data_IF_224297503345
#
_entry.id   IF_224297503345
#
_cell.length_a   1.000
_cell.length_b   1.000
_cell.length_c   1.000
_cell.angle_alpha   90.00
_cell.angle_beta   90.00
_cell.angle_gamma   90.00
#
_symmetry.space_group_name_H-M   'P 1'
#
loop_
_entity.id
_entity.type
_entity.pdbx_description
1 polymer ?
#
# COMPACT_ATOMS: atom_id res chain seq x y z
N UNK A 1 -15.34 19.90 -4.37
CA UNK A 1 -15.05 18.27 -5.04
C UNK A 1 -13.99 17.65 -4.06
N UNK A 2 -14.17 16.51 -3.00
CA UNK A 2 -13.49 15.95 -2.44
C UNK A 2 -12.47 14.40 -3.47
N UNK A 3 -11.70 14.58 -3.80
CA UNK A 3 -11.11 13.75 -4.64
C UNK A 3 -11.68 12.08 -4.30
N UNK A 4 -12.48 11.05 -4.92
CA UNK A 4 -12.53 9.96 -4.48
C UNK A 4 -11.26 9.63 -3.97
N UNK A 5 -11.26 8.82 -2.55
CA UNK A 5 -9.84 8.35 -1.99
C UNK A 5 -9.53 7.07 -2.95
N UNK A 6 -8.12 6.76 -3.02
CA UNK A 6 -7.43 5.88 -3.78
C UNK A 6 -7.62 4.74 -3.08
N UNK A 7 -7.85 3.52 -4.30
CA UNK A 7 -8.08 2.32 -3.80
C UNK A 7 -6.59 1.43 -2.41
N UNK A 8 -6.45 1.99 -2.52
CA UNK A 8 -5.06 2.01 -1.61
C UNK A 8 -5.16 2.63 0.13
N UNK A 9 -5.62 3.38 0.38
CA UNK A 9 -5.96 4.22 1.19
C UNK A 9 -7.39 3.53 1.61
N UNK A 10 -7.98 3.23 0.82
CA UNK A 10 -9.37 2.53 0.85
C UNK A 10 -9.37 0.90 1.74
N UNK A 11 -7.83 0.45 0.79
CA UNK A 11 -7.24 -0.97 0.84
C UNK A 11 -6.85 -0.79 2.62
N UNK A 12 -6.10 -0.46 3.31
CA UNK A 12 -5.51 0.09 4.39
C UNK A 12 -6.89 0.18 5.50
N UNK A 13 -7.94 1.20 5.17
CA UNK A 13 -8.73 1.69 5.77
C UNK A 13 -9.23 0.68 6.22
N UNK A 14 -10.01 -0.16 5.47
CA UNK A 14 -11.02 -1.86 5.17
C UNK A 14 -9.95 -2.48 6.30
N UNK A 15 -8.62 -2.48 5.71
CA UNK A 15 -7.87 -4.14 6.75
C UNK A 15 -7.97 -3.42 8.22
N UNK A 16 -7.61 -1.77 8.28
CA UNK A 16 -7.67 -1.39 9.73
C UNK A 16 -9.05 -1.48 10.67
N UNK A 17 -10.08 -1.77 9.92
CA UNK A 17 -11.39 -1.84 10.21
C UNK A 17 -12.13 -3.06 10.71
N UNK A 18 -11.22 -4.22 9.65
CA UNK A 18 -11.58 -5.67 9.49
C UNK A 18 -10.49 -6.49 11.12
N UNK A 19 -9.82 -5.88 11.31
CA UNK A 19 -8.23 -6.22 12.50
C UNK A 19 -9.31 -5.52 13.59
N UNK A 20 -9.55 -4.33 13.60
CA UNK A 20 -10.35 -3.96 14.69
C UNK A 20 -11.87 -4.70 15.38
N UNK A 21 -12.37 -5.10 14.53
CA UNK A 21 -13.27 -5.78 14.79
C UNK A 21 -13.15 -7.48 14.85
N UNK A 22 -12.37 -8.14 14.60
CA UNK A 22 -11.31 -8.80 14.76
C UNK A 22 -11.08 -9.16 16.43
N UNK A 23 -10.17 -8.06 16.59
CA UNK A 23 -9.77 -7.96 18.03
C UNK A 23 -10.54 -7.28 18.70
N UNK A 24 -11.60 -6.65 18.46
CA UNK A 24 -13.09 -6.63 19.51
C UNK A 24 -13.97 -7.71 19.91
N UNK A 25 -13.73 -8.69 19.24
CA UNK A 25 -14.21 -10.15 19.44
C UNK A 25 -13.25 -11.39 20.14
N UNK A 26 -12.14 -10.47 20.39
CA UNK A 26 -11.31 -11.73 21.11
C UNK A 26 -10.52 -12.97 20.27
N UNK A 27 -10.87 -12.74 18.95
CA UNK A 27 -10.16 -13.88 17.97
C UNK A 27 -8.99 -13.21 17.28
N UNK A 28 -8.19 -14.49 17.81
CA UNK A 28 -6.82 -14.82 16.68
C UNK A 28 -6.85 -14.89 15.58
N UNK A 29 -5.71 -14.31 14.60
CA UNK A 29 -5.46 -14.43 13.40
C UNK A 29 -5.46 -16.18 12.68
N UNK A 30 -5.19 -16.35 13.58
CA UNK A 30 -4.83 -17.98 13.52
C UNK A 30 -6.80 -19.05 13.56
N UNK A 31 -6.96 -18.18 14.44
CA UNK A 31 -8.68 -18.97 14.71
C UNK A 31 -9.82 -18.51 13.56
N UNK A 32 -9.14 -17.23 13.19
CA UNK A 32 -10.19 -17.02 12.08
C UNK A 32 -9.31 -17.55 10.47
N UNK A 33 -8.46 -17.72 10.71
CA UNK A 33 -8.03 -18.20 9.28
C UNK A 33 -8.51 -19.97 9.20
N UNK A 34 -8.64 -20.22 10.42
CA UNK A 34 -9.20 -22.07 10.76
C UNK A 34 -10.47 -22.07 10.23
N UNK A 35 -11.26 -21.38 10.95
CA UNK A 35 -12.57 -20.69 10.98
C UNK A 35 -13.00 -20.78 9.40
N UNK A 36 -12.51 -20.06 8.62
CA UNK A 36 -12.50 -19.93 6.76
C UNK A 36 -11.89 -20.78 6.01
N UNK A 37 -11.42 -21.92 6.69
CA UNK A 37 -10.45 -22.45 5.44
C UNK A 37 -9.30 -21.84 5.03
N UNK A 38 -8.77 -20.98 5.40
CA UNK A 38 -7.58 -19.64 4.61
C UNK A 38 -6.19 -19.95 5.78
N UNK A 39 -5.14 -19.84 4.97
CA UNK A 39 -3.74 -19.66 5.43
C UNK A 39 -3.38 -18.92 6.56
N UNK A 40 -2.87 -18.42 8.14
CA UNK A 40 -2.84 -17.64 8.62
C UNK A 40 -1.81 -16.64 8.07
N UNK A 41 -0.97 -16.95 7.10
CA UNK A 41 -0.56 -15.72 6.53
C UNK A 41 -1.13 -14.99 5.43
N UNK A 42 -2.75 -15.38 5.12
CA UNK A 42 -3.73 -14.45 4.25
C UNK A 42 -3.98 -13.63 5.06
N UNK A 43 -4.54 -13.70 6.35
CA UNK A 43 -5.16 -13.02 7.22
C UNK A 43 -3.98 -11.91 7.57
N UNK A 44 -3.34 -11.78 8.18
CA UNK A 44 -1.68 -11.51 7.75
C UNK A 44 -1.67 -10.39 7.02
N UNK A 45 -1.28 -10.70 5.59
CA UNK A 45 -1.05 -9.90 4.71
C UNK A 45 -2.51 -9.22 4.16
N UNK A 46 -3.84 -9.25 4.32
CA UNK A 46 -4.68 -8.41 4.62
C UNK A 46 -4.89 -7.44 5.45
N UNK A 47 -4.65 -7.68 6.92
CA UNK A 47 -4.84 -7.01 8.15
C UNK A 47 -3.77 -5.89 7.81
N UNK A 48 -2.50 -6.28 7.06
CA UNK A 48 -1.82 -4.77 6.75
C UNK A 48 -1.87 -4.31 5.50
N UNK A 49 -3.15 -4.69 4.60
CA UNK A 49 -3.06 -4.05 3.74
C UNK A 49 -1.92 -4.29 2.81
N UNK A 50 -0.96 -5.64 2.54
CA UNK A 50 -0.43 -6.04 1.93
C UNK A 50 -0.86 -6.56 0.85
N UNK A 51 -2.03 -6.88 0.85
CA UNK A 51 -2.67 -8.03 -0.47
C UNK A 51 -4.46 -7.39 -0.24
N UNK A 52 -5.33 -7.01 -1.57
CA UNK A 52 -6.24 -6.90 -1.64
C UNK A 52 -7.11 -7.54 -1.15
N UNK A 53 -8.55 -7.73 -0.22
CA UNK A 53 -9.46 -8.32 -0.12
C UNK A 53 -10.71 -8.17 -1.48
N UNK A 54 -10.58 -9.26 -1.91
CA UNK A 54 -12.30 -9.20 -3.15
C UNK A 54 -13.27 -9.30 -1.98
N UNK A 55 -14.46 -8.61 -2.61
CA UNK A 55 -15.67 -8.15 -1.91
C UNK A 55 -15.87 -9.66 -1.54
N UNK A 56 -16.28 -10.64 -2.02
CA UNK A 56 -16.69 -11.88 -1.41
C UNK A 56 -15.64 -12.38 -0.25
N UNK A 57 -14.72 -12.68 -0.36
CA UNK A 57 -13.39 -12.42 1.00
C UNK A 57 -14.32 -11.74 2.45
N UNK A 58 -14.53 -10.22 2.07
CA UNK A 58 -14.57 -9.19 3.10
C UNK A 58 -16.20 -9.44 3.50
N UNK A 59 -17.05 -10.56 2.58
CA UNK A 59 -18.47 -10.83 3.01
C UNK A 59 -18.10 -11.60 3.77
N UNK A 60 -17.31 -12.97 3.30
CA UNK A 60 -17.21 -14.07 3.86
C UNK A 60 -16.83 -13.84 5.34
N UNK A 61 -16.00 -12.89 5.86
CA UNK A 61 -14.95 -12.22 7.17
C UNK A 61 -16.04 -11.96 8.32
N UNK A 62 -17.09 -11.20 7.38
CA UNK A 62 -18.22 -9.85 8.05
C UNK A 62 -19.11 -10.71 8.82
N UNK A 63 -19.34 -12.06 7.91
CA UNK A 63 -20.32 -13.27 7.96
C UNK A 63 -19.68 -14.31 9.28
N UNK A 64 -18.94 -14.40 9.39
CA UNK A 64 -18.05 -15.17 10.43
C UNK A 64 -17.61 -14.57 11.74
N UNK A 65 -17.44 -12.90 11.85
CA UNK A 65 -17.64 -12.03 12.75
C UNK A 65 -19.55 -11.58 13.24
N UNK A 66 -20.20 -12.37 12.20
CA UNK A 66 -21.92 -11.74 12.41
C UNK A 66 -22.16 -10.01 12.48
N UNK A 67 -21.46 -9.42 11.77
CA UNK A 67 -21.50 -7.81 11.21
C UNK A 67 -22.68 -7.93 10.20
N UNK A 68 -23.65 -7.15 10.54
CA UNK A 68 -25.00 -7.42 9.92
C UNK A 68 -25.58 -5.66 10.01
N UNK A 69 -26.46 -5.07 8.57
CA UNK A 69 -26.94 -4.46 8.88
C UNK A 69 -26.15 -3.00 8.00
N UNK A 70 -26.07 -1.69 8.86
CA UNK A 70 -25.39 -0.70 7.55
C UNK A 70 -24.04 -0.55 7.93
N UNK A 71 -23.63 -1.30 9.67
CA UNK A 71 -21.84 -1.35 9.15
C UNK A 71 -21.90 -2.35 7.79
N UNK A 72 -22.12 -3.54 7.98
CA UNK A 72 -22.03 -4.73 6.70
C UNK A 72 -21.60 -4.38 5.44
N UNK A 73 -22.88 -3.30 5.14
CA UNK A 73 -22.87 -2.30 3.60
C UNK A 73 -21.96 -1.17 3.31
N UNK A 74 -21.15 -1.04 4.84
CA UNK A 74 -20.58 0.44 4.54
C UNK A 74 -19.16 -0.54 4.45
N UNK A 75 -18.41 -1.73 5.12
CA UNK A 75 -17.63 -2.41 4.61
C UNK A 75 -17.59 -2.99 3.42
N UNK A 76 -18.76 -3.22 2.98
CA UNK A 76 -18.72 -4.06 1.14
C UNK A 76 -18.62 -3.51 -0.18
N UNK A 77 -19.22 -2.07 0.44
CA UNK A 77 -18.71 -0.46 -0.48
C UNK A 77 -17.58 -0.52 -0.61
N UNK A 78 -17.25 -0.34 1.08
CA UNK A 78 -15.34 0.09 1.02
C UNK A 78 -14.80 -1.17 0.42
N UNK A 79 -15.07 -2.43 0.61
CA UNK A 79 -14.06 -3.40 -0.44
C UNK A 79 -14.46 -3.09 -1.41
N UNK A 80 -15.76 -2.80 -2.47
CA UNK A 80 -15.42 -2.71 -3.80
C UNK A 80 -14.61 -1.46 -4.50
N UNK A 81 -14.85 -0.84 -3.95
CA UNK A 81 -14.05 0.79 -4.19
C UNK A 81 -12.19 0.41 -3.65
N UNK A 82 -12.16 -0.69 -2.80
CA UNK A 82 -10.36 -1.01 -2.52
C UNK A 82 -10.28 -1.66 -3.29
N UNK A 83 -11.07 -2.43 -3.99
CA UNK A 83 -10.90 -3.52 -5.36
C UNK A 83 -10.52 -3.07 -6.87
N UNK A 84 -11.05 -1.33 -6.68
CA UNK A 84 -10.80 -0.84 -7.97
C UNK A 84 -9.14 -0.26 -8.36
N UNK A 85 -8.76 -0.74 -9.32
CA UNK A 85 -7.66 -0.48 -10.09
C UNK A 85 -7.20 0.77 -9.93
N UNK A 86 -6.36 1.48 -9.60
CA UNK A 86 -5.07 2.61 -9.61
C UNK A 86 -5.00 2.95 -10.66
N UNK A 87 -4.55 4.05 -11.85
CA UNK A 87 -4.44 4.05 -13.21
C UNK A 87 -2.94 3.26 -13.25
N UNK A 88 -1.68 3.63 -12.24
CA UNK A 88 -0.98 3.29 -12.11
C UNK A 88 0.02 1.65 -11.86
N UNK A 89 -1.32 0.64 -11.67
CA UNK A 89 -1.56 -0.85 -12.17
C UNK A 89 -1.16 -1.09 -13.45
N UNK A 90 -1.83 -0.22 -14.35
CA UNK A 90 -1.01 -0.65 -15.79
C UNK A 90 0.30 -0.56 -16.00
N UNK A 91 1.31 0.18 -14.76
CA UNK A 91 2.16 0.01 -14.90
C UNK A 91 3.03 -0.73 -13.79
N UNK A 92 2.98 -1.52 -13.37
CA UNK A 92 3.06 -2.43 -12.30
C UNK A 92 3.93 -3.60 -12.65
N UNK A 93 4.17 -3.66 -13.87
CA UNK A 93 5.86 -4.56 -14.01
C UNK A 93 7.13 -3.27 -14.07
N UNK A 94 6.62 -2.26 -14.13
CA UNK A 94 7.95 -1.30 -14.11
C UNK A 94 8.42 -0.86 -13.04
N UNK A 95 7.13 -0.49 -12.53
CA UNK A 95 7.19 0.21 -10.99
C UNK A 95 7.66 -0.90 -9.93
N UNK A 96 8.36 -0.75 -8.85
CA UNK A 96 8.79 -1.40 -7.19
C UNK A 96 7.45 -1.47 -6.52
N UNK A 97 6.68 -1.87 -5.42
CA UNK A 97 5.40 -2.16 -5.25
C UNK A 97 5.60 -0.52 -4.24
N UNK A 98 7.14 -0.44 -3.47
CA UNK A 98 7.11 0.59 -2.86
C UNK A 98 6.68 2.04 -3.34
N UNK A 99 7.14 2.06 -4.96
CA UNK A 99 6.08 3.38 -5.59
C UNK A 99 5.57 3.10 -6.35
N UNK A 100 4.48 2.04 -6.04
CA UNK A 100 3.07 1.90 -6.07
C UNK A 100 2.18 2.39 -5.56
N UNK A 101 2.97 2.47 -3.58
CA UNK A 101 2.08 2.67 -3.18
C UNK A 101 2.83 4.21 -2.38
N UNK A 102 3.62 4.70 -3.19
CA UNK A 102 3.72 6.25 -2.84
C UNK A 102 2.82 7.04 -3.64
N UNK A 103 2.62 6.43 -4.85
CA UNK A 103 2.33 7.41 -6.12
C UNK A 103 0.60 7.22 -5.15
N UNK A 104 0.35 5.96 -4.84
CA UNK A 104 -1.09 6.43 -4.49
C UNK A 104 -1.58 7.25 -3.19
N UNK A 105 -0.39 7.54 -2.79
CA UNK A 105 -0.49 8.53 -1.34
C UNK A 105 -0.64 9.51 -2.22
N UNK A 106 0.44 10.11 -2.75
CA UNK A 106 0.76 11.19 -3.38
C UNK A 106 -0.65 11.57 -4.02
N UNK A 107 -1.61 10.45 -5.27
CA UNK A 107 -2.76 10.68 -5.66
C UNK A 107 -3.82 11.35 -4.60
N UNK A 108 -3.76 11.11 -3.25
CA UNK A 108 -5.10 11.30 -2.37
C UNK A 108 -4.81 12.30 -1.20
N UNK A 109 -3.23 12.58 -0.98
CA UNK A 109 -2.93 13.81 -0.66
C UNK A 109 -3.10 15.17 -0.78
N UNK A 110 -3.87 16.06 0.33
CA UNK A 110 -4.43 17.01 -0.12
C UNK A 110 -3.11 17.76 0.47
N UNK A 111 -2.49 17.53 1.22
CA UNK A 111 -0.89 18.42 1.49
C UNK A 111 0.36 17.29 1.57
N UNK A 112 1.49 17.77 0.80
CA UNK A 112 2.48 16.69 1.51
C UNK A 112 3.59 18.17 1.65
N UNK A 113 4.56 17.59 2.78
CA UNK A 113 5.96 17.89 3.00
C UNK A 113 6.67 17.02 2.69
N UNK A 114 7.52 17.53 1.74
CA UNK A 114 8.67 16.79 1.00
C UNK A 114 10.18 17.49 1.38
N UNK A 115 10.85 16.21 1.74
CA UNK A 115 12.21 17.37 1.79
C UNK A 115 13.48 16.06 1.65
N UNK A 116 14.46 16.87 0.60
CA UNK A 116 14.86 16.15 -0.47
C UNK A 116 16.53 17.07 -0.69
N UNK A 117 17.68 16.34 -0.46
CA UNK A 117 18.97 16.91 -0.70
C UNK A 117 19.39 17.01 -1.92
N UNK A 118 18.83 16.47 -2.70
CA UNK A 118 19.89 15.68 -4.02
C UNK A 118 19.18 16.09 -5.15
N UNK A 119 17.61 16.14 -5.34
CA UNK A 119 16.88 15.86 -6.18
C UNK A 119 15.72 16.83 -6.16
N UNK A 120 14.94 17.46 -7.09
CA UNK A 120 13.87 18.44 -6.96
C UNK A 120 12.92 16.73 -6.95
N UNK A 121 11.96 16.96 -6.00
CA UNK A 121 10.51 16.37 -6.26
C UNK A 121 10.16 16.11 -7.45
N UNK A 122 9.59 14.91 -7.82
CA UNK A 122 9.14 14.03 -9.02
C UNK A 122 7.76 15.11 -9.79
N UNK A 123 6.76 15.77 -8.82
CA UNK A 123 5.84 16.88 -8.99
C UNK A 123 5.98 18.38 -9.32
N UNK A 124 7.41 18.76 -9.19
CA UNK A 124 8.04 20.16 -10.08
C UNK A 124 9.26 19.60 -11.14
N UNK A 125 9.37 18.82 -11.23
CA UNK A 125 10.44 18.16 -11.99
C UNK A 125 9.47 18.47 -13.67
N UNK A 126 9.99 18.96 -14.33
CA UNK A 126 10.14 19.21 -16.04
C UNK A 126 10.62 17.76 -16.74
N UNK A 127 10.08 16.98 -17.66
CA UNK A 127 10.16 16.02 -18.64
C UNK A 127 11.82 15.76 -18.63
N UNK A 128 12.68 16.63 -18.90
CA UNK A 128 13.54 16.75 -19.80
C UNK A 128 14.95 16.48 -18.15
N UNK A 129 14.46 17.50 -16.87
CA UNK A 129 14.70 16.72 -15.98
C UNK A 129 14.68 15.72 -15.09
N UNK A 130 13.62 14.87 -15.24
CA UNK A 130 13.19 13.68 -14.93
C UNK A 130 14.22 12.65 -16.03
N UNK A 131 13.76 12.73 -17.45
CA UNK A 131 14.72 11.84 -18.15
C UNK A 131 16.53 11.87 -17.67
N UNK A 132 16.84 13.24 -17.19
CA UNK A 132 18.37 13.32 -17.07
C UNK A 132 18.50 12.63 -15.95
N UNK A 133 17.92 12.84 -15.17
CA UNK A 133 18.22 11.93 -13.50
C UNK A 133 17.57 10.12 -13.65
N UNK A 134 16.79 9.93 -13.92
CA UNK A 134 16.89 8.36 -14.53
C UNK A 134 17.74 7.86 -15.30
N UNK A 135 17.81 8.61 -16.38
CA UNK A 135 19.51 8.47 -16.72
C UNK A 135 20.27 8.28 -16.87
N UNK A 136 20.74 9.18 -15.63
CA UNK A 136 21.94 9.09 -14.53
C UNK A 136 22.26 8.11 -13.86
N UNK A 137 20.76 7.17 -13.30
CA UNK A 137 20.83 6.35 -12.23
C UNK A 137 20.94 5.11 -13.14
N UNK A 138 20.93 5.11 -14.28
CA UNK A 138 20.60 4.01 -15.13
C UNK A 138 22.42 3.36 -15.33
N UNK A 139 22.76 4.42 -15.46
CA UNK A 139 24.30 4.69 -15.67
C UNK A 139 24.85 4.04 -14.85
N UNK A 140 24.84 4.17 -13.61
CA UNK A 140 25.23 4.79 -11.74
C UNK A 140 25.21 2.83 -11.45
N UNK A 141 23.70 2.05 -12.02
CA UNK A 141 23.29 0.80 -11.88
C UNK A 141 24.09 -0.25 -12.41
N UNK A 142 24.63 0.30 -13.65
CA UNK A 142 25.85 -0.58 -14.46
C UNK A 142 26.64 -0.31 -13.88
N UNK A 143 27.24 0.49 -13.53
CA UNK A 143 28.44 0.50 -12.71
C UNK A 143 29.18 -0.69 -11.77
N UNK A 144 27.86 -0.41 -10.38
CA UNK A 144 28.01 -0.87 -9.31
C UNK A 144 27.73 -2.43 -9.64
N UNK A 145 27.20 -2.81 -10.42
CA UNK A 145 27.09 -4.77 -10.76
C UNK A 145 28.33 -4.97 -11.37
N UNK A 146 29.40 -4.81 -11.90
CA UNK A 146 30.38 -4.90 -12.12
C UNK A 146 31.79 -5.07 -10.41
N UNK A 147 30.92 -4.10 -9.96
CA UNK A 147 32.05 -3.75 -8.86
C UNK A 147 31.16 -4.44 -7.39
N UNK A 148 31.34 -5.90 -7.29
CA UNK A 148 30.70 -7.07 -6.44
C UNK A 148 30.28 -6.37 -5.17
N UNK A 149 28.98 -6.45 -4.63
CA UNK A 149 28.00 -6.70 -3.62
C UNK A 149 28.92 -5.89 -2.77
N UNK A 150 28.05 -4.66 -2.11
CA UNK A 150 28.06 -4.28 -0.95
C UNK A 150 26.21 -3.53 -0.87
N UNK A 151 25.86 -3.90 0.61
CA UNK A 151 24.47 -3.64 0.72
C UNK A 151 24.71 -2.00 0.93
N UNK A 152 23.43 -1.63 0.96
CA UNK A 152 23.29 -0.32 0.95
C UNK A 152 22.97 -0.24 1.97
N UNK A 153 23.20 1.08 2.93
CA UNK A 153 22.97 1.22 4.30
C UNK A 153 21.38 0.98 4.96
N UNK A 154 20.87 0.50 5.44
CA UNK A 154 19.28 0.61 6.19
C UNK A 154 18.92 1.66 7.50
N UNK A 155 19.31 3.11 7.31
CA UNK A 155 18.75 4.14 7.90
C UNK A 155 17.72 3.79 8.79
N UNK A 156 17.19 3.79 10.11
CA UNK A 156 15.90 3.92 10.68
C UNK A 156 16.20 5.43 11.37
N UNK A 157 15.24 5.18 10.96
CA UNK A 157 14.75 7.12 11.29
C UNK A 157 13.68 6.64 12.85
N UNK A 158 14.27 7.42 13.85
CA UNK A 158 13.92 7.02 15.20
C UNK A 158 12.24 7.53 15.84
N UNK A 159 11.69 7.88 14.39
CA UNK A 159 9.98 8.61 14.86
C UNK A 159 9.04 8.13 13.76
N UNK A 160 9.06 6.95 13.05
CA UNK A 160 7.99 5.98 12.67
C UNK A 160 7.73 6.55 10.90
N UNK A 161 8.55 7.75 10.73
CA UNK A 161 8.32 8.31 9.61
C UNK A 161 9.18 7.35 8.05
N UNK A 162 8.51 7.12 7.38
CA UNK A 162 8.38 6.54 5.91
C UNK A 162 10.02 7.27 4.97
N UNK A 163 10.71 7.29 5.46
CA UNK A 163 12.02 8.05 4.66
C UNK A 163 12.23 6.43 3.31
N UNK A 164 11.82 6.93 2.13
CA UNK A 164 11.74 6.04 0.66
C UNK A 164 13.23 7.10 0.30
N UNK A 165 14.41 6.48 0.23
CA UNK A 165 15.74 6.55 -0.10
C UNK A 165 15.10 6.22 -1.89
N UNK A 166 15.23 6.74 -2.92
CA UNK A 166 15.32 6.27 -4.34
C UNK A 166 17.19 5.87 -4.34
#
# INVERSE_FOLDING_TARGET
MIAPASPMVRRRRLAAELRGIREGKGKSGDAVAAALKWSPSKISRYERARTGLRPQEVARLLDYYQITGPRRELLLTLAQDAAQKGWWEEYSDSLSEGYQQFIGFEHEATSMSIWHVDVVTGLLQTEDYARSIIGGYSRVEHVDRDAGHQAAPQVRGADGAIVSHF
#
